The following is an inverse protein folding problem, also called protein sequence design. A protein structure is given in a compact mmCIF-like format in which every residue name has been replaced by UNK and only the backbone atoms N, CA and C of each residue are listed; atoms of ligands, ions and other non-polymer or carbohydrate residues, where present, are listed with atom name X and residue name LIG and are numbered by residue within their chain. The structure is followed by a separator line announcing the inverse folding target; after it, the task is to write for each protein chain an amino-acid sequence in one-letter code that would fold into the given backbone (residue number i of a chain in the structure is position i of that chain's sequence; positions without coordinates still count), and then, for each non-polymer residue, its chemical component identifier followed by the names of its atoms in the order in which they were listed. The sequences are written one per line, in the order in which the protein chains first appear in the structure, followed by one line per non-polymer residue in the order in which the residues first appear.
data_IF_918413934311
#
_entry.id   IF_918413934311
#
_cell.length_a   1.000
_cell.length_b   1.000
_cell.length_c   1.000
_cell.angle_alpha   90.00
_cell.angle_beta   90.00
_cell.angle_gamma   90.00
#
_symmetry.space_group_name_H-M   'P 1'
#
loop_
_entity.id
_entity.type
_entity.pdbx_description
1 polymer ?
#
# COMPACT_ATOMS: atom_id res chain seq x y z
N UNK A 1 2.78 12.68 3.54
CA UNK A 1 2.84 11.19 3.14
C UNK A 1 2.17 11.04 2.23
N UNK A 2 2.04 9.97 1.47
CA UNK A 2 3.40 9.08 1.18
C UNK A 2 4.44 9.33 0.86
N UNK A 3 5.66 8.81 0.73
CA UNK A 3 7.02 9.63 0.71
C UNK A 3 6.86 9.50 -0.51
N UNK A 4 8.54 10.41 -0.54
CA UNK A 4 8.81 10.94 -2.34
C UNK A 4 9.40 9.32 -3.25
N UNK A 5 9.50 8.84 -2.40
CA UNK A 5 10.02 7.41 -3.33
C UNK A 5 8.90 6.62 -3.94
N UNK A 6 7.71 6.94 -3.57
CA UNK A 6 6.42 6.26 -3.93
C UNK A 6 6.27 6.71 -5.26
N UNK A 7 6.69 8.06 -5.85
CA UNK A 7 6.50 9.14 -7.16
C UNK A 7 7.19 8.85 -8.01
N UNK A 8 6.68 9.01 -9.39
CA UNK A 8 7.87 8.93 -10.85
C UNK A 8 8.80 10.17 -10.20
N UNK A 9 9.85 10.26 -10.68
CA UNK A 9 10.96 11.40 -10.63
C UNK A 9 11.00 11.70 -9.15
N UNK A 10 10.53 11.20 -8.03
CA UNK A 10 10.39 11.64 -6.65
C UNK A 10 9.75 12.87 -6.77
N UNK A 11 9.00 13.25 -7.71
CA UNK A 11 7.81 14.09 -7.39
C UNK A 11 6.39 14.08 -6.88
N UNK A 12 6.79 14.13 -5.76
CA UNK A 12 5.05 14.51 -4.69
C UNK A 12 4.53 15.69 -4.65
N UNK A 13 3.60 16.15 -5.11
CA UNK A 13 3.11 17.38 -5.05
C UNK A 13 1.96 17.43 -3.52
N UNK A 14 1.84 18.91 -2.86
CA UNK A 14 1.48 19.12 -1.96
C UNK A 14 0.33 18.32 -1.38
N UNK A 15 0.27 18.31 0.28
CA UNK A 15 -1.15 17.70 0.74
C UNK A 15 -0.59 16.81 1.71
N UNK A 16 -1.69 16.15 2.59
CA UNK A 16 -1.16 14.86 3.58
C UNK A 16 0.07 15.39 4.49
N UNK A 17 0.37 16.35 4.38
CA UNK A 17 1.81 17.37 5.38
C UNK A 17 0.70 16.97 6.77
N UNK A 18 1.70 16.23 7.79
CA UNK A 18 1.12 16.21 8.86
C UNK A 18 2.59 16.45 9.65
N UNK A 19 2.25 16.96 11.02
CA UNK A 19 3.49 17.11 12.06
C UNK A 19 4.08 15.39 12.40
N UNK A 20 5.39 15.24 11.95
CA UNK A 20 6.43 14.15 12.79
C UNK A 20 7.64 14.80 13.40
N UNK A 21 8.28 13.69 14.19
CA UNK A 21 9.18 14.00 14.67
C UNK A 21 10.49 13.28 14.07
N UNK A 22 12.02 13.93 13.88
CA UNK A 22 12.84 12.84 13.26
C UNK A 22 12.86 11.06 13.40
N UNK A 23 12.63 10.69 15.02
CA UNK A 23 12.15 9.18 15.23
C UNK A 23 11.33 8.64 14.27
N UNK A 24 9.94 9.31 14.64
CA UNK A 24 9.37 8.65 13.79
C UNK A 24 9.53 8.37 11.67
N UNK A 25 10.00 9.34 11.71
CA UNK A 25 10.18 9.83 9.96
C UNK A 25 11.18 8.67 10.15
N UNK A 26 12.31 8.30 10.65
CA UNK A 26 13.29 7.35 10.47
C UNK A 26 13.16 5.68 11.02
N UNK A 27 11.71 6.01 12.00
CA UNK A 27 11.67 4.00 12.24
C UNK A 27 10.97 3.28 10.66
N UNK A 28 9.97 4.75 9.68
CA UNK A 28 9.27 3.90 8.31
C UNK A 28 10.27 3.96 7.08
N UNK A 29 11.54 4.25 7.29
CA UNK A 29 12.27 4.75 6.33
C UNK A 29 11.98 3.55 5.68
N UNK A 30 12.74 2.69 6.05
CA UNK A 30 12.76 1.14 5.88
C UNK A 30 11.74 0.80 4.70
N UNK A 31 10.44 0.58 5.85
CA UNK A 31 9.05 0.39 5.55
C UNK A 31 8.78 1.39 4.35
N UNK A 32 9.24 2.53 3.92
CA UNK A 32 8.74 3.34 2.78
C UNK A 32 9.56 3.24 1.51
N UNK A 33 10.61 2.30 1.46
CA UNK A 33 11.77 2.08 0.21
C UNK A 33 10.66 0.87 -0.05
N UNK A 34 10.28 -0.24 0.96
CA UNK A 34 9.51 -1.54 0.45
C UNK A 34 8.55 -1.03 -0.37
N UNK A 35 7.63 -0.40 0.44
CA UNK A 35 6.58 0.02 -0.09
C UNK A 35 6.83 0.96 -1.71
N UNK A 36 7.94 2.15 -1.54
CA UNK A 36 8.13 2.38 -2.87
C UNK A 36 8.37 1.12 -4.18
N UNK A 37 9.48 0.50 -3.42
CA UNK A 37 9.53 -0.75 -4.65
C UNK A 37 7.93 -1.29 -4.91
N UNK A 38 7.41 -1.71 -4.13
CA UNK A 38 6.21 -3.40 -4.36
C UNK A 38 4.82 -1.93 -4.88
N UNK A 39 4.94 -0.62 -4.88
CA UNK A 39 4.18 0.28 -5.79
C UNK A 39 4.47 0.27 -7.37
N UNK A 40 5.90 0.10 -7.65
CA UNK A 40 5.71 0.16 -9.16
C UNK A 40 6.21 -1.38 -9.78
N UNK A 41 6.15 -2.63 -9.16
CA UNK A 41 5.99 -3.76 -9.58
C UNK A 41 4.74 -3.75 -10.23
N UNK A 42 3.93 -3.36 -10.22
CA UNK A 42 2.70 -3.22 -11.26
C UNK A 42 1.66 -1.99 -11.87
N UNK A 43 1.71 -1.39 -12.63
CA UNK A 43 1.77 -2.35 -13.90
C UNK A 43 2.93 -2.14 -14.74
N UNK A 44 3.51 -2.92 -14.97
CA UNK A 44 5.25 -3.05 -15.75
C UNK A 44 5.56 -1.35 -16.85
N UNK A 45 6.15 -0.62 -16.14
CA UNK A 45 6.40 0.64 -17.04
C UNK A 45 7.07 0.51 -18.57
N UNK A 46 5.88 1.26 -19.10
CA UNK A 46 6.52 0.92 -20.83
C UNK A 46 7.46 2.27 -20.73
N UNK A 47 7.66 3.19 -19.85
CA UNK A 47 9.00 4.12 -20.51
C UNK A 47 10.80 3.51 -19.88
N UNK A 48 11.24 3.79 -20.42
CA UNK A 48 13.04 3.62 -20.09
C UNK A 48 13.04 3.97 -18.58
N UNK A 49 12.72 5.18 -17.92
CA UNK A 49 13.32 5.87 -17.20
C UNK A 49 12.45 5.41 -15.84
N UNK A 50 11.07 4.53 -16.05
CA UNK A 50 10.58 4.39 -15.02
C UNK A 50 11.58 2.91 -15.33
N UNK A 51 11.84 2.40 -16.00
CA UNK A 51 12.83 1.01 -15.62
C UNK A 51 14.29 0.77 -15.27
N UNK A 52 14.47 2.47 -15.11
CA UNK A 52 15.95 2.60 -14.54
C UNK A 52 15.53 3.33 -13.17
N UNK A 53 14.36 3.66 -12.59
CA UNK A 53 13.74 3.95 -11.24
C UNK A 53 13.62 2.51 -10.42
N UNK A 54 12.62 1.56 -10.73
CA UNK A 54 12.79 0.13 -10.34
C UNK A 54 14.26 -0.37 -10.22
N UNK A 55 14.68 -0.19 -11.29
CA UNK A 55 16.48 -1.17 -11.01
C UNK A 55 17.24 -0.38 -9.90
N UNK A 56 16.98 0.72 -9.93
CA UNK A 56 17.73 1.52 -8.71
C UNK A 56 16.87 1.57 -7.40
N UNK A 57 15.83 1.31 -7.25
CA UNK A 57 14.42 0.61 -5.63
C UNK A 57 15.19 -0.91 -5.66
N UNK A 58 15.21 -1.84 -6.61
CA UNK A 58 15.88 -2.99 -6.31
C UNK A 58 17.32 -3.40 -5.87
N UNK A 59 18.02 -2.50 -6.33
CA UNK A 59 19.29 -1.92 -5.73
C UNK A 59 19.48 -1.23 -4.25
N UNK A 60 18.81 -0.69 -3.88
CA UNK A 60 18.17 0.28 -2.89
C UNK A 60 18.17 -0.40 -1.45
N UNK A 61 16.93 -1.54 -1.69
CA UNK A 61 16.23 -2.79 -1.01
C UNK A 61 17.27 -3.86 -1.12
N UNK A 62 18.23 -4.46 -1.89
CA UNK A 62 19.09 -5.23 -1.45
C UNK A 62 19.80 -4.88 -1.02
N UNK A 63 20.52 -3.69 -0.79
CA UNK A 63 21.74 -3.06 0.18
C UNK A 63 21.01 -2.76 1.10
N UNK A 64 19.35 -2.36 1.62
CA UNK A 64 19.27 -1.81 2.75
C UNK A 64 18.16 -2.63 3.71
N UNK A 65 17.98 -3.50 3.28
CA UNK A 65 16.53 -4.59 3.74
C UNK A 65 17.19 -6.06 2.82
N UNK A 66 18.11 -6.69 4.02
CA UNK A 66 18.73 -7.59 3.63
C UNK A 66 17.69 -8.97 3.24
N UNK A 67 17.33 -10.04 3.11
CA UNK A 67 16.00 -11.19 2.80
C UNK A 67 14.92 -10.89 1.91
N UNK A 68 15.04 -9.35 1.90
CA UNK A 68 13.40 -9.58 1.43
C UNK A 68 13.67 -9.65 -0.33
N UNK A 69 14.20 -9.60 -1.05
CA UNK A 69 14.17 -10.40 -2.34
C UNK A 69 13.65 -12.15 -2.52
N UNK A 70 14.62 -12.24 -1.35
CA UNK A 70 14.23 -14.09 -1.01
C UNK A 70 12.85 -14.06 -0.58
N UNK A 71 12.61 -13.52 0.37
CA UNK A 71 10.78 -13.79 0.67
C UNK A 71 9.70 -13.54 -0.41
N UNK A 72 10.25 -12.32 -1.32
CA UNK A 72 9.62 -12.17 -2.65
C UNK A 72 9.44 -13.38 -3.49
N UNK A 73 10.22 -14.24 -3.15
CA UNK A 73 9.89 -16.06 -3.94
C UNK A 73 9.04 -16.84 -3.66
N UNK A 74 8.48 -16.99 -4.54
CA UNK A 74 7.63 -18.08 -4.44
C UNK A 74 7.63 -19.16 -5.21
N UNK A 75 7.18 -20.67 -5.42
CA UNK A 75 6.63 -21.39 -6.61
C UNK A 75 5.61 -20.79 -7.02
N UNK A 76 5.31 -20.93 -7.79
CA UNK A 76 4.72 -20.60 -9.37
C UNK A 76 3.48 -21.64 -8.87
N UNK A 77 3.91 -23.13 -9.13
CA UNK A 77 3.16 -24.02 -9.49
C UNK A 77 1.92 -24.23 -7.90
N UNK A 78 2.27 -24.29 -6.96
CA UNK A 78 1.37 -24.32 -5.87
C UNK A 78 0.52 -23.10 -5.88
N UNK A 79 0.84 -22.12 -6.32
CA UNK A 79 0.45 -20.93 -6.09
C UNK A 79 -0.90 -20.88 -7.67
N UNK A 80 -0.40 -21.15 -8.54
CA UNK A 80 -1.55 -21.55 -9.41
C UNK A 80 -2.38 -22.39 -9.20
N UNK A 81 -2.36 -23.80 -8.54
CA UNK A 81 -2.81 -24.83 -8.10
C UNK A 81 -4.70 -23.98 -6.84
N UNK A 82 -3.69 -23.59 -5.84
CA UNK A 82 -4.28 -22.43 -4.87
C UNK A 82 -5.73 -21.60 -5.80
N UNK A 83 -5.36 -21.08 -6.81
CA UNK A 83 -5.82 -20.14 -7.60
C UNK A 83 -6.74 -21.04 -8.07
N UNK A 84 -6.68 -22.10 -8.86
CA UNK A 84 -7.54 -22.64 -9.72
C UNK A 84 -8.13 -22.06 -10.79
N UNK A 85 -9.57 -21.98 -11.14
CA UNK A 85 -10.42 -21.52 -12.00
C UNK A 85 -9.90 -20.14 -12.25
N UNK A 86 -9.18 -19.07 -11.03
CA UNK A 86 -9.44 -17.70 -10.51
C UNK A 86 -7.71 -17.19 -11.40
N UNK A 87 -6.85 -18.67 -11.69
CA UNK A 87 -5.89 -17.97 -12.24
C UNK A 87 -6.08 -17.60 -13.73
N UNK A 88 -7.15 -17.56 -13.85
CA UNK A 88 -7.25 -17.56 -15.94
C UNK A 88 -7.77 -16.28 -15.94
N UNK A 89 -8.33 -14.97 -14.82
CA UNK A 89 -8.51 -14.21 -14.46
C UNK A 89 -7.28 -13.01 -14.49
N UNK A 90 -6.29 -13.71 -14.23
CA UNK A 90 -4.83 -12.73 -13.81
C UNK A 90 -4.44 -12.46 -14.81
N UNK A 91 -3.81 -11.35 -15.93
CA UNK A 91 -2.74 -11.45 -16.41
C UNK A 91 -1.86 -11.90 -17.12
N UNK A 92 -0.96 -12.45 -16.04
CA UNK A 92 0.17 -12.97 -15.85
C UNK A 92 0.25 -14.44 -14.79
N UNK A 93 1.23 -15.25 -14.21
CA UNK A 93 1.50 -16.13 -13.66
C UNK A 93 3.02 -16.12 -13.42
N UNK A 94 3.29 -14.72 -12.92
CA UNK A 94 4.29 -14.55 -12.47
C UNK A 94 4.37 -13.75 -10.77
N UNK A 95 3.79 -14.84 -10.26
CA UNK A 95 3.96 -14.35 -8.80
C UNK A 95 4.86 -13.81 -7.98
N UNK A 96 4.73 -13.23 -6.97
CA UNK A 96 5.50 -12.61 -6.29
C UNK A 96 4.95 -12.52 -4.87
N UNK A 97 5.45 -13.35 -3.40
CA UNK A 97 4.84 -12.97 -2.40
C UNK A 97 4.85 -11.60 -2.06
N UNK A 98 3.83 -11.15 -1.48
CA UNK A 98 3.37 -9.80 -0.59
C UNK A 98 2.84 -10.01 0.74
N UNK A 99 2.67 -11.08 1.40
CA UNK A 99 2.21 -11.57 2.40
C UNK A 99 3.69 -12.27 3.24
N UNK A 100 5.00 -11.89 2.96
CA UNK A 100 5.53 -12.37 3.50
C UNK A 100 6.76 -11.32 5.16
N UNK A 101 7.04 -12.01 6.21
CA UNK A 101 7.20 -10.87 7.46
C UNK A 101 8.11 -10.41 7.52
N UNK A 102 8.71 -9.97 6.30
CA UNK A 102 9.37 -8.42 6.36
C UNK A 102 8.33 -7.21 5.45
N UNK A 103 7.73 -7.69 4.54
CA UNK A 103 6.60 -7.17 3.53
C UNK A 103 5.76 -6.33 4.72
N UNK A 104 4.93 -7.68 5.57
CA UNK A 104 3.80 -7.86 6.86
C UNK A 104 4.22 -6.44 7.62
N UNK A 105 5.41 -6.71 8.40
CA UNK A 105 5.76 -5.63 8.99
C UNK A 105 6.37 -4.39 8.67
N UNK A 106 6.47 -4.20 7.19
CA UNK A 106 6.71 -2.83 5.88
C UNK A 106 5.36 -2.03 6.18
N UNK A 107 4.31 -3.07 5.76
CA UNK A 107 3.11 -2.34 5.55
C UNK A 107 2.47 -1.88 6.55
N UNK A 108 2.80 -2.69 8.20
CA UNK A 108 1.79 -2.20 9.27
C UNK A 108 2.70 -0.83 9.88
N UNK A 109 4.19 -0.79 9.45
CA UNK A 109 4.71 0.81 9.47
C UNK A 109 4.21 1.91 9.22
N UNK A 110 4.26 1.43 7.39
CA UNK A 110 3.66 2.36 6.71
C UNK A 110 2.55 2.78 6.79
N UNK A 111 1.41 1.66 6.84
CA UNK A 111 0.31 1.83 7.03
C UNK A 111 -0.70 2.44 8.47
N UNK A 112 0.50 2.44 9.59
CA UNK A 112 0.18 3.27 10.57
C UNK A 112 0.46 4.83 10.26
N UNK A 113 1.42 4.76 9.70
CA UNK A 113 2.44 6.49 9.51
C UNK A 113 0.67 7.21 8.51
N UNK A 114 0.22 6.06 7.18
CA UNK A 114 -0.22 6.56 6.33
C UNK A 114 -1.91 6.92 7.06
N UNK A 115 -2.43 6.16 7.61
CA UNK A 115 -3.79 6.30 8.33
C UNK A 115 -3.52 7.23 9.74
N UNK A 116 -2.54 7.51 9.70
CA UNK A 116 -2.75 8.87 11.19
C UNK A 116 -2.52 9.89 10.20
N UNK A 117 -2.16 10.02 8.95
CA UNK A 117 -1.64 11.20 8.21
C UNK A 117 -3.08 11.12 7.67
N UNK A 118 -3.97 10.49 7.20
CA UNK A 118 -5.19 10.40 6.21
C UNK A 118 -6.44 11.02 7.43
N UNK A 119 -6.24 10.47 8.51
CA UNK A 119 -7.11 10.81 9.61
C UNK A 119 -6.64 12.46 10.08
N UNK A 120 -5.29 12.86 10.07
CA UNK A 120 -5.28 14.08 10.55
C UNK A 120 -5.92 14.80 9.16
N UNK A 121 -5.81 14.89 8.05
CA UNK A 121 -6.13 14.99 6.38
C UNK A 121 -7.84 15.17 6.80
N UNK A 122 -8.20 14.31 7.22
CA UNK A 122 -10.31 14.02 7.10
C UNK A 122 -10.52 15.15 8.13
N UNK A 123 -10.01 15.41 9.55
CA UNK A 123 -10.53 15.33 10.63
C UNK A 123 -9.84 16.46 11.58
N UNK A 124 -8.34 16.94 10.78
CA UNK A 124 -7.78 18.37 10.97
C UNK A 124 -7.12 17.75 12.98
N UNK A 125 -7.43 16.28 13.50
CA UNK A 125 -6.79 16.07 14.59
C UNK A 125 -6.03 14.87 14.14
N UNK A 126 -5.13 14.46 15.35
CA UNK A 126 -4.05 14.11 15.57
C UNK A 126 -4.55 12.49 16.16
N UNK A 127 -4.05 11.32 15.90
CA UNK A 127 -4.27 10.43 16.87
C UNK A 127 -4.07 10.35 17.70
N UNK A 128 -4.55 9.57 19.10
CA UNK A 128 -4.20 9.82 20.46
C UNK A 128 -3.53 8.96 20.82
N UNK A 129 -2.44 9.01 22.16
CA UNK A 129 -1.67 8.15 22.63
C UNK A 129 -2.63 6.54 23.06
N UNK A 130 -3.93 6.31 22.98
CA UNK A 130 -4.51 5.89 22.99
C UNK A 130 -5.35 4.66 22.20
N UNK A 131 -5.24 5.67 20.89
CA UNK A 131 -5.34 5.09 19.37
C UNK A 131 -4.29 4.36 18.93
N UNK A 132 -5.15 4.01 17.31
CA UNK A 132 -4.24 3.17 16.47
C UNK A 132 -4.52 3.03 15.09
N UNK A 133 -4.37 2.15 14.63
CA UNK A 133 -4.68 1.93 12.87
C UNK A 133 -4.07 0.16 12.76
N UNK A 134 -5.72 -0.43 12.76
CA UNK A 134 -5.56 -1.30 12.30
C UNK A 134 -5.27 -1.39 10.10
N UNK A 135 -4.85 -2.26 10.00
CA UNK A 135 -4.32 -2.31 8.15
C UNK A 135 -4.81 -3.63 7.71
N UNK A 136 -5.10 -3.46 6.53
CA UNK A 136 -5.62 -4.51 5.76
C UNK A 136 -4.58 -4.20 4.79
N UNK A 137 -4.28 -5.34 3.94
CA UNK A 137 -3.72 -4.97 2.39
C UNK A 137 -4.70 -5.91 1.27
N UNK A 138 -4.55 -5.62 0.39
CA UNK A 138 -5.19 -5.90 -0.96
C UNK A 138 -4.24 -5.70 -2.31
N UNK A 139 -3.61 -7.17 -2.32
CA UNK A 139 -3.00 -7.00 -3.80
C UNK A 139 -3.50 -6.64 -5.07
N UNK A 140 -3.02 -6.86 -6.26
CA UNK A 140 -3.80 -6.97 -7.71
C UNK A 140 -4.20 -7.79 -7.69
N UNK A 141 -3.78 -9.63 -7.23
CA UNK A 141 -4.82 -10.74 -7.52
C UNK A 141 -5.82 -10.35 -6.85
N UNK A 142 -6.20 -9.89 -5.82
CA UNK A 142 -7.34 -9.88 -5.23
C UNK A 142 -8.30 -8.94 -5.93
N UNK A 143 -7.76 -7.86 -6.29
CA UNK A 143 -8.44 -7.22 -7.58
C UNK A 143 -8.80 -7.57 -8.83
N UNK A 144 -8.11 -8.83 -9.31
CA UNK A 144 -8.52 -8.90 -10.56
C UNK A 144 -9.59 -10.23 -10.49
N UNK A 145 -9.29 -10.68 -9.15
CA UNK A 145 -10.44 -12.28 -9.13
C UNK A 145 -11.59 -11.41 -7.99
N UNK A 146 -11.65 -10.28 -7.56
CA UNK A 146 -12.95 -9.92 -7.36
C UNK A 146 -13.25 -10.37 -5.56
N UNK A 147 -12.08 -9.65 -5.19
CA UNK A 147 -11.83 -10.02 -3.55
C UNK A 147 -11.68 -8.62 -2.68
N UNK A 148 -11.36 -7.33 -3.80
CA UNK A 148 -11.98 -6.13 -2.96
C UNK A 148 -13.28 -5.91 -2.47
N UNK A 149 -13.43 -5.32 -0.92
CA UNK A 149 -13.95 -5.01 -0.11
C UNK A 149 -15.39 -3.82 -0.90
N UNK A 150 -15.88 -4.42 -1.88
CA UNK A 150 -16.74 -3.24 -2.83
C UNK A 150 -17.59 -2.47 -1.87
N UNK A 151 -18.00 -3.31 -0.81
CA UNK A 151 -19.22 -3.11 0.64
C UNK A 151 -19.22 -1.54 1.45
N UNK A 152 -17.71 -1.63 1.93
CA UNK A 152 -16.56 -0.88 2.06
C UNK A 152 -16.38 0.32 0.96
N UNK A 153 -16.27 0.12 -0.03
CA UNK A 153 -15.98 1.17 -0.80
C UNK A 153 -16.77 2.10 -1.41
N UNK A 154 -17.97 1.25 -1.27
CA UNK A 154 -18.99 2.16 -1.98
C UNK A 154 -19.48 3.28 -0.90
N UNK A 155 -18.99 2.99 1.00
CA UNK A 155 -19.50 3.64 1.48
C UNK A 155 -18.63 4.57 2.15
N UNK A 156 -17.00 4.75 1.29
CA UNK A 156 -16.08 5.88 1.48
C UNK A 156 -16.09 7.10 1.07
N UNK A 157 -17.12 7.55 -0.07
CA UNK A 157 -17.34 8.32 -0.44
C UNK A 157 -16.63 8.62 -2.10
N UNK A 158 -16.22 10.12 -2.18
CA UNK A 158 -15.63 10.15 -3.46
C UNK A 158 -13.99 9.98 -3.48
N UNK A 159 -13.41 9.52 -4.79
CA UNK A 159 -11.95 9.56 -4.57
C UNK A 159 -11.30 10.85 -4.45
N UNK A 160 -9.69 11.16 -4.02
CA UNK A 160 -8.99 11.89 -3.45
C UNK A 160 -7.66 11.46 -4.18
N UNK A 161 -6.97 12.34 -4.93
CA UNK A 161 -5.45 11.68 -5.34
C UNK A 161 -4.36 13.40 -4.63
N UNK A 162 -3.34 13.44 -4.24
CA UNK A 162 -2.79 15.01 -4.26
C UNK A 162 -2.39 15.60 -5.72
N UNK A 163 -2.49 17.02 -5.52
CA UNK A 163 -2.21 17.46 -6.60
C UNK A 163 -1.72 18.89 -6.14
N UNK A 164 -0.96 19.52 -7.07
CA UNK A 164 -0.35 21.01 -7.54
C UNK A 164 -0.30 21.63 -8.24
N UNK A 165 -1.38 22.51 -8.69
CA UNK A 165 -1.61 23.13 -9.70
C UNK A 165 -1.86 21.84 -10.59
N UNK A 166 -1.46 22.04 -11.98
CA UNK A 166 -1.62 21.22 -13.32
C UNK A 166 -1.23 19.79 -12.52
N UNK A 167 -0.26 19.66 -11.67
CA UNK A 167 0.24 18.28 -11.48
C UNK A 167 -1.46 17.50 -10.36
N UNK A 168 -1.39 15.91 -10.76
CA UNK A 168 -2.06 15.11 -9.74
C UNK A 168 -0.84 13.96 -10.13
N UNK A 169 -1.12 12.87 -9.12
CA UNK A 169 -0.26 11.47 -9.22
C UNK A 169 -1.31 10.48 -9.12
N UNK A 170 -2.47 10.55 -9.48
CA UNK A 170 -3.98 10.19 -9.65
C UNK A 170 -3.70 8.60 -10.22
N UNK A 171 -2.92 8.20 -10.66
CA UNK A 171 -2.50 6.91 -11.47
C UNK A 171 -1.10 6.46 -10.55
N UNK A 172 -0.75 7.09 -9.37
CA UNK A 172 0.16 6.36 -8.57
C UNK A 172 0.04 6.32 -7.36
N UNK A 173 -0.90 7.20 -6.75
CA UNK A 173 -1.62 7.33 -5.57
C UNK A 173 -2.84 8.24 -5.04
N UNK A 174 -4.02 7.23 -5.03
CA UNK A 174 -5.23 8.01 -4.51
C UNK A 174 -5.58 7.15 -3.37
N UNK A 175 -6.81 7.86 -3.14
CA UNK A 175 -7.51 7.03 -1.71
C UNK A 175 -8.84 7.97 -1.61
N UNK A 176 -9.74 7.24 -0.44
CA UNK A 176 -11.20 7.40 -0.57
C UNK A 176 -10.96 7.27 0.85
N UNK A 177 -12.04 8.41 1.93
CA UNK A 177 -12.24 8.34 3.55
C UNK A 177 -13.52 8.53 3.70
N UNK A 178 -13.88 7.79 5.00
CA UNK A 178 -14.80 8.43 5.63
C UNK A 178 -14.93 8.31 7.51
N UNK A 179 -15.30 9.07 7.64
CA UNK A 179 -15.57 9.39 9.51
C UNK A 179 -16.93 8.46 9.70
N UNK A 180 -16.96 7.12 10.90
CA UNK A 180 -17.68 7.15 11.39
C UNK A 180 -18.26 7.47 12.41
N UNK A 181 -19.87 8.30 12.32
CA UNK A 181 -20.03 8.99 13.20
C UNK A 181 -20.81 9.26 14.82
N UNK A 182 -20.70 7.43 14.83
CA UNK A 182 -20.74 6.98 15.39
C UNK A 182 -20.08 6.68 16.93
N UNK A 183 -18.52 6.27 16.06
CA UNK A 183 -17.41 5.60 16.70
C UNK A 183 -16.64 6.48 16.63
N UNK A 184 -16.06 6.94 16.95
CA UNK A 184 -14.36 8.52 16.78
C UNK A 184 -13.43 7.61 15.86
N UNK A 185 -13.88 7.52 14.55
CA UNK A 185 -12.61 6.32 13.86
C UNK A 185 -13.32 6.87 12.62
N UNK A 186 -12.12 6.69 11.66
CA UNK A 186 -11.86 6.94 10.48
C UNK A 186 -11.78 5.83 9.60
N UNK A 187 -12.01 5.46 8.49
CA UNK A 187 -12.16 4.30 8.01
C UNK A 187 -10.95 4.97 6.35
N UNK A 188 -10.38 4.63 5.66
CA UNK A 188 -9.66 4.94 4.81
C UNK A 188 -9.08 3.87 3.46
N UNK A 189 -9.36 3.99 2.33
CA UNK A 189 -8.97 2.91 1.23
C UNK A 189 -7.55 3.67 0.40
N UNK A 190 -7.05 3.23 0.42
CA UNK A 190 -5.40 3.88 -0.15
C UNK A 190 -4.95 2.79 -1.25
N UNK A 191 -4.60 3.38 -2.74
CA UNK A 191 -4.56 2.37 -3.40
C UNK A 191 -2.90 3.09 -4.08
N UNK A 192 -2.33 2.53 -4.15
CA UNK A 192 -0.72 2.46 -5.35
C UNK A 192 -0.50 2.02 -6.47
N UNK A 193 -0.87 3.02 -7.47
CA UNK A 193 -1.10 2.64 -8.56
C UNK A 193 -1.53 1.53 -8.98
N UNK A 194 -1.63 0.32 -9.50
CA UNK A 194 -2.65 -0.85 -9.82
C UNK A 194 -2.15 -2.30 -8.92
N UNK A 195 -0.99 -1.90 -7.92
CA UNK A 195 0.05 -2.85 -7.53
C UNK A 195 -0.35 -3.83 -6.35
N UNK A 196 -1.16 -2.49 -5.47
CA UNK A 196 -1.70 -3.08 -4.10
C UNK A 196 -2.83 -1.54 -3.63
N UNK A 197 -3.21 -1.94 -2.55
CA UNK A 197 -3.88 -1.28 -1.51
C UNK A 197 -4.52 -1.11 -0.06
N UNK A 198 -4.65 -0.31 0.85
CA UNK A 198 -4.66 -0.86 2.32
C UNK A 198 -5.74 -0.19 2.46
N UNK A 199 -6.52 -0.88 3.38
CA UNK A 199 -7.78 -0.48 3.54
C UNK A 199 -7.19 -0.05 5.54
N UNK A 200 -7.58 1.15 5.91
CA UNK A 200 -6.48 1.53 7.26
C UNK A 200 -7.90 1.91 8.09
N UNK A 201 -8.20 0.94 8.95
CA UNK A 201 -9.25 1.45 10.36
C UNK A 201 -8.62 1.95 11.36
N UNK A 202 -8.58 3.50 11.30
CA UNK A 202 -7.91 4.51 12.43
C UNK A 202 -8.92 4.92 14.02
N UNK A 203 -8.60 4.44 14.84
CA UNK A 203 -9.47 3.98 15.97
C UNK A 203 -8.46 5.04 16.74
N UNK A 204 -9.38 6.12 17.77
CA UNK A 204 -8.49 6.95 18.76
C UNK A 204 -8.80 6.44 20.38
N UNK A 205 -9.44 5.41 20.24
CA UNK A 205 -9.67 5.14 21.65
C UNK A 205 -9.52 3.48 21.73
N UNK A 206 -9.25 2.84 22.27
CA UNK A 206 -9.59 0.71 22.68
C UNK A 206 -7.92 0.66 21.93
N UNK A 207 -8.55 -1.32 21.95
CA UNK A 207 -8.39 -1.54 20.88
C UNK A 207 -8.93 -2.75 19.94
N UNK A 208 -8.83 -2.45 18.61
CA UNK A 208 -9.33 -2.86 17.63
C UNK A 208 -8.98 -4.50 17.62
N UNK A 209 -10.17 -5.43 17.58
CA UNK A 209 -9.99 -6.90 18.00
C UNK A 209 -8.68 -7.26 17.20
N UNK A 210 -8.21 -8.41 17.72
CA UNK A 210 -6.70 -9.13 17.05
C UNK A 210 -7.11 -9.30 15.58
N UNK A 211 -6.27 -8.73 14.91
CA UNK A 211 -6.03 -9.26 13.40
C UNK A 211 -5.87 -10.52 12.99
N UNK A 212 -6.67 -11.03 11.97
CA UNK A 212 -6.72 -12.34 11.87
C UNK A 212 -5.13 -12.20 11.05
N UNK A 213 -4.11 -13.43 11.11
CA UNK A 213 -3.02 -13.80 10.44
C UNK A 213 -3.36 -13.50 9.16
N UNK A 214 -2.62 -12.61 8.31
CA UNK A 214 -2.40 -12.29 6.54
C UNK A 214 -2.83 -13.35 6.33
N UNK A 215 -3.58 -13.55 5.25
CA UNK A 215 -3.78 -14.42 4.16
C UNK A 215 -2.65 -14.27 3.14
N UNK A 216 -1.87 -15.89 2.82
CA UNK A 216 -1.12 -15.56 1.46
C UNK A 216 -1.44 -14.66 0.60
N UNK A 217 -1.13 -13.66 0.48
CA UNK A 217 -1.23 -12.37 -0.15
C UNK A 217 -0.13 -12.60 -1.60
N UNK A 218 -0.22 -12.71 -2.64
CA UNK A 218 0.31 -12.49 -3.96
C UNK A 218 0.23 -11.56 -4.39
N UNK A 219 1.77 -11.07 -5.10
CA UNK A 219 0.83 -9.89 -6.18
C UNK A 219 1.67 -10.48 -7.30
N UNK A 220 0.86 -10.32 -8.75
CA UNK A 220 1.45 -11.07 -10.00
C UNK A 220 2.15 -9.34 -10.94
N UNK A 221 3.36 -9.82 -11.43
CA UNK A 221 4.70 -8.72 -12.13
C UNK A 221 4.27 -8.96 -13.68
N UNK A 222 3.91 -7.79 -14.13
CA UNK A 222 3.35 -7.51 -15.65
C UNK A 222 2.26 -8.23 -16.59
N UNK A 223 1.97 -8.13 -17.91
CA UNK A 223 1.43 -9.04 -19.08
C UNK A 223 2.56 -10.12 -19.61
N UNK A 224 2.36 -11.34 -19.69
CA UNK A 224 2.87 -11.88 -20.81
C UNK A 224 3.23 -10.78 -22.21
N UNK A 225 4.91 -10.64 -21.98
CA UNK A 225 5.08 -10.40 -23.37
C UNK A 225 4.78 -11.27 -24.61
#
# INVERSE_FOLDING_TARGET
MPSRVIFDGKQRPKGMEFASCGACQQITRKAELIIGLLSRIYPDPTLSMHKDEIRELFRSVSRNVPGLLQEMYVDQLPVLVSLGADAFKLPSWDFLDFGGPIISHAIDLFGFKLGAALHFELTGRIVPAGGGVWVNQYSNADAHIGELPDEILNLLGPGYTLRMGRQNVEKQFRYQSAQVQDIDMTVHFAVFREAFALLLVVYTDGELASREPWKDDIIFVGPRS
#
